data_IF_018817436739
#
_entry.id   IF_018817436739
#
_cell.length_a   1.000
_cell.length_b   1.000
_cell.length_c   1.000
_cell.angle_alpha   90.00
_cell.angle_beta   90.00
_cell.angle_gamma   90.00
#
_symmetry.space_group_name_H-M   'P 1'
#
loop_
_entity.id
_entity.type
_entity.pdbx_description
1 polymer ?
#
# COMPACT_ATOMS: atom_id res chain seq x y z
N UNK A 1 -42.87 -24.12 15.65
CA UNK A 1 -42.34 -23.90 14.09
C UNK A 1 -41.69 -25.15 13.82
N UNK A 2 -41.81 -25.95 13.00
CA UNK A 2 -41.34 -27.37 12.49
C UNK A 2 -39.91 -27.42 11.84
N UNK A 3 -39.27 -27.98 12.37
CA UNK A 3 -37.84 -28.87 11.70
C UNK A 3 -38.44 -29.25 9.93
N UNK A 4 -37.74 -28.75 8.84
CA UNK A 4 -38.25 -29.38 7.33
C UNK A 4 -37.69 -31.12 7.64
N UNK A 5 -38.50 -31.83 7.02
CA UNK A 5 -37.55 -32.80 7.05
C UNK A 5 -36.56 -33.83 5.69
N UNK A 6 -36.31 -34.62 6.31
CA UNK A 6 -35.08 -34.52 5.04
C UNK A 6 -35.35 -35.63 4.05
N UNK A 7 -36.19 -35.54 3.35
CA UNK A 7 -36.35 -36.53 2.37
C UNK A 7 -36.59 -35.55 0.74
N UNK A 8 -35.82 -34.14 0.85
CA UNK A 8 -36.18 -33.59 -0.67
C UNK A 8 -34.39 -33.39 -1.07
N UNK A 9 -33.98 -33.95 -0.76
CA UNK A 9 -32.55 -33.81 -0.82
C UNK A 9 -31.92 -34.61 -1.54
N UNK A 10 -32.38 -35.38 -2.44
CA UNK A 10 -31.51 -36.26 -2.89
C UNK A 10 -31.88 -36.16 -4.59
N UNK A 11 -32.68 -35.32 -4.85
CA UNK A 11 -32.65 -35.51 -6.59
C UNK A 11 -31.53 -34.77 -7.09
N UNK A 12 -31.82 -32.94 -6.74
CA UNK A 12 -30.21 -32.02 -7.23
C UNK A 12 -29.31 -32.31 -7.44
N UNK A 13 -28.80 -33.49 -6.29
CA UNK A 13 -27.28 -33.93 -6.05
C UNK A 13 -26.42 -34.87 -7.49
N UNK A 14 -27.65 -35.34 -8.13
CA UNK A 14 -27.24 -36.26 -8.83
C UNK A 14 -26.96 -36.07 -10.19
N UNK A 15 -27.23 -34.62 -10.56
CA UNK A 15 -26.93 -33.73 -11.73
C UNK A 15 -26.10 -32.71 -11.93
N UNK A 16 -26.21 -32.51 -10.64
CA UNK A 16 -24.80 -31.67 -10.43
C UNK A 16 -23.17 -32.69 -10.63
N UNK A 17 -23.43 -33.90 -9.81
CA UNK A 17 -22.01 -34.81 -9.99
C UNK A 17 -22.08 -35.22 -11.31
N UNK A 18 -23.23 -34.99 -12.12
CA UNK A 18 -22.89 -35.48 -13.92
C UNK A 18 -21.82 -34.08 -14.63
N UNK A 19 -22.91 -32.65 -13.83
CA UNK A 19 -22.16 -31.18 -14.61
C UNK A 19 -20.38 -31.11 -14.35
N UNK A 20 -20.15 -32.09 -13.10
CA UNK A 20 -18.83 -31.57 -12.37
C UNK A 20 -18.41 -32.20 -12.94
N UNK A 21 -18.49 -33.58 -13.30
CA UNK A 21 -17.64 -34.65 -14.02
C UNK A 21 -17.72 -34.28 -15.48
N UNK A 22 -18.42 -33.37 -16.69
CA UNK A 22 -18.25 -33.69 -17.51
C UNK A 22 -17.44 -31.52 -18.23
N UNK A 23 -17.44 -31.20 -16.86
CA UNK A 23 -16.25 -30.05 -17.48
C UNK A 23 -15.09 -29.90 -16.81
N UNK A 24 -14.62 -30.82 -15.66
CA UNK A 24 -13.34 -30.85 -15.26
C UNK A 24 -12.35 -32.00 -16.26
N UNK A 25 -11.56 -31.67 -16.88
CA UNK A 25 -10.66 -32.75 -17.33
C UNK A 25 -9.62 -33.02 -16.35
N UNK A 26 -9.83 -34.55 -15.83
CA UNK A 26 -9.21 -34.91 -14.39
C UNK A 26 -7.58 -35.20 -14.52
N UNK A 27 -6.94 -34.07 -15.04
CA UNK A 27 -5.52 -33.87 -15.06
C UNK A 27 -5.23 -32.62 -14.88
N UNK A 28 -6.65 -31.94 -14.21
CA UNK A 28 -6.57 -30.28 -13.32
C UNK A 28 -6.27 -31.11 -11.97
N UNK A 29 -6.63 -31.55 -11.59
CA UNK A 29 -7.15 -31.88 -10.34
C UNK A 29 -5.60 -32.26 -8.80
N UNK A 30 -4.76 -31.33 -9.11
CA UNK A 30 -3.91 -31.30 -8.40
C UNK A 30 -3.55 -30.15 -7.39
N UNK A 31 -4.70 -29.42 -7.47
CA UNK A 31 -4.92 -28.33 -6.88
C UNK A 31 -6.35 -27.87 -7.18
N UNK A 32 -7.25 -27.68 -6.08
CA UNK A 32 -8.76 -27.47 -6.23
C UNK A 32 -8.88 -25.86 -5.51
N UNK A 33 -8.66 -24.36 -6.11
CA UNK A 33 -8.86 -23.61 -5.67
C UNK A 33 -10.42 -23.06 -5.57
N UNK A 34 -10.83 -22.54 -4.79
CA UNK A 34 -12.46 -22.00 -4.87
C UNK A 34 -11.97 -20.34 -4.28
N UNK A 35 -12.80 -19.68 -5.11
CA UNK A 35 -13.07 -18.21 -4.96
C UNK A 35 -14.52 -18.07 -3.87
N UNK A 36 -14.46 -16.63 -2.66
CA UNK A 36 -15.16 -16.64 -2.63
C UNK A 36 -15.66 -14.79 -3.45
N UNK A 37 -16.01 -14.28 -3.25
CA UNK A 37 -16.60 -13.19 -4.34
C UNK A 37 -17.44 -12.34 -3.52
N UNK A 38 -17.57 -10.89 -3.43
CA UNK A 38 -18.96 -10.12 -3.24
C UNK A 38 -18.97 -10.11 -1.85
N UNK A 39 -17.64 -10.49 -1.23
CA UNK A 39 -18.32 -10.22 0.63
C UNK A 39 -17.98 -8.44 0.46
N UNK A 40 -18.03 -8.36 2.14
CA UNK A 40 -18.16 -7.03 2.05
C UNK A 40 -16.99 -6.42 2.54
N UNK A 41 -16.23 -5.33 2.30
CA UNK A 41 -15.60 -4.11 1.88
C UNK A 41 -14.53 -4.08 3.41
N UNK A 42 -15.88 -3.95 4.24
CA UNK A 42 -15.27 -4.14 5.90
C UNK A 42 -14.76 -5.48 6.92
N UNK A 43 -14.80 -6.28 6.01
CA UNK A 43 -15.01 -7.60 6.68
C UNK A 43 -13.33 -8.19 6.73
N UNK A 44 -12.98 -8.55 8.04
CA UNK A 44 -11.95 -8.94 8.41
C UNK A 44 -11.77 -10.73 7.86
N UNK A 45 -10.92 -10.83 7.68
CA UNK A 45 -10.19 -12.57 7.27
C UNK A 45 -10.88 -13.21 8.60
N UNK A 46 -10.60 -12.94 10.07
CA UNK A 46 -10.96 -13.69 11.16
C UNK A 46 -12.59 -13.83 10.98
N UNK A 47 -13.29 -13.00 10.92
CA UNK A 47 -14.80 -13.03 10.81
C UNK A 47 -15.43 -13.43 9.54
N UNK A 48 -14.56 -13.64 8.20
CA UNK A 48 -14.91 -14.57 7.72
C UNK A 48 -14.77 -16.20 8.30
N UNK A 49 -13.62 -16.18 8.25
CA UNK A 49 -13.25 -17.70 9.21
C UNK A 49 -14.43 -18.10 9.74
N UNK A 50 -14.69 -17.31 11.25
CA UNK A 50 -15.92 -17.74 12.08
C UNK A 50 -17.39 -17.92 11.30
N UNK A 51 -17.60 -17.11 10.63
CA UNK A 51 -18.85 -17.80 9.41
C UNK A 51 -18.29 -18.31 8.80
N UNK A 52 -17.53 -19.01 8.00
CA UNK A 52 -17.22 -20.54 7.47
C UNK A 52 -16.87 -21.36 8.19
N UNK A 53 -17.24 -21.23 9.68
CA UNK A 53 -17.32 -22.36 10.60
C UNK A 53 -18.26 -23.18 10.53
N UNK A 54 -17.99 -24.71 10.62
CA UNK A 54 -17.29 -25.45 10.02
C UNK A 54 -16.11 -25.44 8.98
N UNK A 55 -14.96 -25.04 8.74
CA UNK A 55 -14.28 -24.88 7.39
C UNK A 55 -13.89 -26.10 7.40
N UNK A 56 -14.03 -26.56 5.80
CA UNK A 56 -13.48 -27.94 5.62
C UNK A 56 -11.44 -27.95 5.36
N UNK A 57 -10.94 -29.15 5.43
CA UNK A 57 -9.55 -29.45 4.98
C UNK A 57 -9.06 -28.88 4.27
N UNK A 58 -8.48 -27.67 4.54
CA UNK A 58 -7.97 -26.53 2.80
C UNK A 58 -6.33 -26.57 3.62
N UNK A 59 -5.38 -26.01 1.98
CA UNK A 59 -3.58 -26.31 2.18
C UNK A 59 -3.74 -24.55 2.11
N UNK A 60 -4.21 -24.03 1.64
CA UNK A 60 -4.24 -22.61 1.33
C UNK A 60 -5.61 -21.70 1.67
N UNK A 61 -5.26 -20.62 2.54
CA UNK A 61 -6.44 -19.55 2.71
C UNK A 61 -5.73 -18.40 2.68
N UNK A 62 -6.60 -17.53 1.53
CA UNK A 62 -5.83 -16.10 1.32
C UNK A 62 -7.17 -15.42 1.71
N UNK A 63 -6.95 -14.17 2.34
CA UNK A 63 -8.06 -13.06 2.03
C UNK A 63 -7.82 -11.57 1.43
N UNK A 64 -8.20 -11.35 0.76
CA UNK A 64 -7.95 -10.07 0.00
C UNK A 64 -8.67 -8.92 -0.17
N UNK A 65 -8.68 -8.22 1.13
CA UNK A 65 -9.39 -6.89 1.13
C UNK A 65 -10.08 -6.02 0.03
N UNK A 66 -11.19 -5.38 0.29
CA UNK A 66 -11.31 -4.29 -0.85
C UNK A 66 -10.42 -3.52 -0.89
N UNK A 67 -10.23 -3.22 -2.53
CA UNK A 67 -8.57 -2.19 -3.31
C UNK A 67 -9.98 -1.38 -3.54
N UNK A 68 -9.49 0.13 -2.41
CA UNK A 68 -9.81 1.07 -2.54
C UNK A 68 -10.15 1.90 -4.33
N UNK A 69 -9.37 1.39 -5.07
CA UNK A 69 -8.83 2.21 -6.63
C UNK A 69 -9.92 1.28 -7.52
N UNK A 70 -10.64 0.06 -7.20
CA UNK A 70 -11.51 -0.44 -7.83
C UNK A 70 -13.23 -0.01 -7.64
N UNK A 71 -13.46 1.42 -7.01
CA UNK A 71 -14.70 2.12 -6.96
C UNK A 71 -15.53 2.13 -8.12
N UNK A 72 -16.49 1.87 -8.52
CA UNK A 72 -17.85 1.74 -7.04
C UNK A 72 -17.79 0.20 -6.72
N UNK A 73 -16.90 -0.30 -7.42
CA UNK A 73 -17.07 -1.81 -6.89
C UNK A 73 -16.15 -2.56 -5.91
N UNK A 74 -16.53 -2.22 -4.26
CA UNK A 74 -15.55 -1.80 -3.45
C UNK A 74 -16.17 -3.60 -2.76
N UNK A 75 -15.35 -4.97 -3.04
CA UNK A 75 -16.03 -6.11 -2.39
C UNK A 75 -14.35 -6.81 -1.94
N UNK A 76 -14.53 -7.38 -0.90
CA UNK A 76 -13.64 -7.89 -0.79
C UNK A 76 -13.14 -9.78 -1.77
N UNK A 77 -12.61 -10.61 -1.18
CA UNK A 77 -12.81 -11.94 -2.08
C UNK A 77 -11.43 -13.01 -1.04
N UNK A 78 -11.94 -14.10 -1.19
CA UNK A 78 -11.09 -15.03 -0.37
C UNK A 78 -10.63 -16.14 -1.65
N UNK A 79 -9.77 -16.61 -1.31
CA UNK A 79 -9.18 -18.21 -1.88
C UNK A 79 -9.07 -18.70 -0.93
N UNK A 80 -9.41 -20.39 -1.15
CA UNK A 80 -9.49 -21.66 -0.17
C UNK A 80 -9.35 -22.79 -1.32
N UNK A 81 -7.94 -23.04 -1.35
CA UNK A 81 -7.71 -24.26 -1.64
C UNK A 81 -7.75 -25.70 -0.51
N UNK A 82 -8.81 -26.22 -0.94
CA UNK A 82 -9.55 -27.07 -0.74
C UNK A 82 -9.07 -28.80 -1.03
N UNK A 83 -8.92 -29.70 0.03
CA UNK A 83 -8.32 -30.80 0.00
C UNK A 83 -8.86 -31.55 -0.84
N UNK A 84 -10.05 -32.02 -0.77
CA UNK A 84 -11.28 -33.14 -0.83
C UNK A 84 -12.52 -32.34 -1.84
N UNK A 85 -12.23 -33.04 -3.12
CA UNK A 85 -13.61 -32.51 -3.85
C UNK A 85 -14.88 -32.11 -3.59
N UNK A 86 -15.26 -33.27 -2.50
CA UNK A 86 -16.27 -33.39 -1.98
C UNK A 86 -17.13 -31.85 -1.10
N UNK A 87 -15.89 -31.97 -0.19
CA UNK A 87 -16.08 -30.38 0.45
C UNK A 87 -16.39 -29.31 -0.26
N UNK A 88 -16.05 -29.22 -1.40
CA UNK A 88 -16.41 -28.09 -2.51
C UNK A 88 -17.56 -28.16 -2.54
N UNK A 89 -18.56 -29.02 -2.98
CA UNK A 89 -19.60 -29.14 -2.95
C UNK A 89 -20.83 -28.93 -1.94
N UNK A 90 -20.59 -29.19 -0.83
CA UNK A 90 -20.86 -28.64 0.75
C UNK A 90 -20.69 -26.96 0.80
N UNK A 91 -19.34 -27.20 0.19
CA UNK A 91 -19.21 -25.32 0.72
C UNK A 91 -20.10 -24.35 -0.59
N UNK A 92 -20.23 -25.19 -1.67
CA UNK A 92 -20.87 -24.16 -2.31
C UNK A 92 -22.34 -24.15 -2.13
N UNK A 93 -23.03 -25.43 -1.44
CA UNK A 93 -24.50 -25.30 -1.41
C UNK A 93 -24.66 -24.64 -0.39
N UNK A 94 -23.81 -24.24 0.24
CA UNK A 94 -24.25 -23.09 2.09
C UNK A 94 -23.49 -21.65 1.47
N UNK A 95 -22.97 -21.80 0.79
CA UNK A 95 -22.77 -20.18 1.07
C UNK A 95 -22.48 -19.43 -0.36
N UNK A 96 -22.76 -20.14 -1.15
CA UNK A 96 -23.55 -19.53 -2.66
C UNK A 96 -24.57 -18.61 -2.15
N UNK A 97 -24.46 -17.70 -2.78
CA UNK A 97 -25.93 -16.86 -2.59
C UNK A 97 -25.90 -16.49 -1.08
N UNK A 98 -25.53 -16.71 0.36
CA UNK A 98 -25.06 -16.25 1.21
C UNK A 98 -24.89 -14.69 1.43
N UNK A 99 -25.90 -13.94 2.32
CA UNK A 99 -26.28 -12.78 2.27
C UNK A 99 -25.17 -12.68 3.78
N UNK A 100 -23.76 -11.31 3.26
CA UNK A 100 -23.07 -11.10 3.92
C UNK A 100 -23.46 -9.89 4.47
N UNK A 101 -23.94 -9.09 5.62
CA UNK A 101 -24.21 -7.89 6.28
C UNK A 101 -23.03 -6.79 7.06
N UNK A 102 -22.50 -6.18 6.47
CA UNK A 102 -21.70 -4.95 6.52
C UNK A 102 -22.84 -4.65 7.94
N UNK A 103 -21.69 -3.73 8.69
CA UNK A 103 -21.35 -2.76 9.60
C UNK A 103 -22.77 -1.63 9.77
N UNK A 104 -22.61 -1.22 8.11
CA UNK A 104 -23.69 -0.21 7.55
C UNK A 104 -24.85 -1.09 7.58
N UNK A 105 -25.44 -2.29 7.72
CA UNK A 105 -26.31 -3.00 7.52
C UNK A 105 -26.45 -3.61 5.92
N UNK A 106 -25.86 -2.95 4.88
CA UNK A 106 -25.44 -3.21 3.67
C UNK A 106 -25.09 -4.64 3.39
N UNK A 107 -26.47 -5.11 2.22
CA UNK A 107 -26.18 -6.66 2.00
C UNK A 107 -25.17 -6.96 0.96
N UNK A 108 -24.51 -7.78 1.10
CA UNK A 108 -23.52 -8.48 -0.08
C UNK A 108 -23.79 -10.07 -0.37
N UNK A 109 -24.63 -10.28 -1.01
CA UNK A 109 -25.03 -11.87 -1.50
C UNK A 109 -23.34 -12.44 -2.41
N UNK A 110 -22.72 -13.54 -1.49
CA UNK A 110 -21.57 -14.10 -1.76
C UNK A 110 -21.63 -14.75 -2.90
N UNK A 111 -20.61 -15.06 -3.86
CA UNK A 111 -20.68 -15.69 -4.87
C UNK A 111 -19.13 -16.89 -4.81
N UNK A 112 -20.09 -18.49 -4.83
CA UNK A 112 -18.48 -19.27 -4.63
C UNK A 112 -18.64 -19.70 -6.34
N UNK A 113 -16.66 -19.49 -6.20
CA UNK A 113 -16.77 -20.14 -7.88
C UNK A 113 -15.71 -20.80 -7.51
N UNK A 114 -15.22 -21.45 -9.36
CA UNK A 114 -13.84 -21.50 -9.45
C UNK A 114 -12.67 -20.83 -9.42
N UNK A 115 -11.64 -20.42 -8.31
CA UNK A 115 -10.56 -19.67 -8.82
C UNK A 115 -10.20 -19.32 -10.41
N UNK A 116 -10.27 -17.97 -11.08
CA UNK A 116 -9.66 -18.27 -12.59
C UNK A 116 -8.18 -18.64 -12.61
N UNK A 117 -7.56 -18.73 -11.44
CA UNK A 117 -6.20 -19.39 -11.79
C UNK A 117 -6.17 -20.44 -10.75
N UNK A 118 -5.77 -21.47 -11.20
CA UNK A 118 -6.13 -22.71 -9.89
C UNK A 118 -4.81 -23.16 -9.39
N UNK A 119 -3.77 -22.02 -10.10
CA UNK A 119 -2.26 -22.66 -9.73
C UNK A 119 -1.78 -21.78 -8.61
N UNK A 120 -1.88 -22.16 -6.97
CA UNK A 120 -1.16 -21.72 -5.92
C UNK A 120 0.02 -21.32 -5.98
N UNK A 121 0.54 -19.83 -6.66
CA UNK A 121 1.97 -19.19 -6.16
C UNK A 121 2.11 -19.64 -4.87
N UNK A 122 3.11 -20.71 -4.25
CA UNK A 122 3.75 -20.86 -3.56
C UNK A 122 4.83 -19.36 -3.39
N UNK A 123 4.52 -18.42 -2.31
CA UNK A 123 4.91 -17.30 -1.62
C UNK A 123 6.27 -17.64 -1.59
N UNK A 124 7.24 -17.61 -2.65
CA UNK A 124 8.31 -18.34 -2.40
C UNK A 124 8.70 -16.71 -1.40
N UNK A 125 9.29 -17.06 0.33
CA UNK A 125 9.73 -16.14 1.45
C UNK A 125 11.10 -15.64 0.36
N UNK A 126 9.96 -14.36 -0.24
CA UNK A 126 11.31 -13.49 -0.56
C UNK A 126 12.79 -13.59 0.72
N UNK A 127 13.58 -14.10 -0.14
CA UNK A 127 14.93 -13.78 0.78
C UNK A 127 15.19 -12.78 0.54
N UNK A 128 14.93 -12.11 1.79
CA UNK A 128 15.32 -10.61 1.93
C UNK A 128 16.83 -11.05 1.62
N UNK A 129 16.93 -9.71 0.76
CA UNK A 129 18.10 -9.01 -0.26
C UNK A 129 19.21 -8.86 1.64
N UNK A 130 20.30 -10.49 1.01
CA UNK A 130 21.41 -9.76 2.52
C UNK A 130 21.87 -8.30 1.87
N UNK A 131 22.18 -7.54 0.88
CA UNK A 131 22.23 -6.13 0.99
C UNK A 131 21.30 -5.21 1.49
N UNK A 132 19.89 -5.46 1.88
CA UNK A 132 18.80 -4.75 2.23
C UNK A 132 19.58 -4.11 3.84
N UNK A 133 19.98 -2.87 3.92
CA UNK A 133 20.06 -2.44 5.49
C UNK A 133 21.56 -1.91 5.63
N UNK A 134 22.36 -1.96 4.15
CA UNK A 134 23.73 -1.36 4.74
C UNK A 134 23.85 -0.24 3.93
N UNK A 135 23.08 0.52 3.61
CA UNK A 135 23.44 2.09 3.23
C UNK A 135 24.02 2.51 4.05
N UNK A 136 23.51 2.57 5.31
CA UNK A 136 24.47 2.94 6.60
C UNK A 136 25.59 3.25 6.86
N UNK A 137 25.80 1.91 6.33
CA UNK A 137 27.45 1.40 6.08
C UNK A 137 28.22 2.10 4.78
N UNK A 138 27.84 2.78 4.20
CA UNK A 138 28.15 3.18 2.78
C UNK A 138 28.85 4.14 2.92
N UNK A 139 30.76 4.28 2.26
CA UNK A 139 31.40 5.36 2.52
C UNK A 139 31.03 6.34 2.29
N UNK A 140 29.57 6.09 0.65
CA UNK A 140 29.27 7.82 -0.42
C UNK A 140 28.27 8.68 1.17
N UNK A 141 27.10 7.60 1.51
CA UNK A 141 26.26 7.50 2.11
C UNK A 141 26.66 8.84 3.65
N UNK A 142 27.77 8.13 4.41
CA UNK A 142 28.57 8.64 5.69
C UNK A 142 28.67 9.84 5.13
N UNK A 143 29.68 10.12 3.97
CA UNK A 143 29.89 11.71 3.15
C UNK A 143 29.27 12.55 3.42
N UNK A 144 27.94 12.19 2.27
CA UNK A 144 26.94 12.65 2.87
C UNK A 144 26.50 13.22 3.49
N UNK A 145 25.55 12.42 4.98
CA UNK A 145 24.99 13.06 5.70
C UNK A 145 26.39 14.17 6.85
N UNK A 146 27.78 13.70 6.86
CA UNK A 146 28.76 14.68 7.43
C UNK A 146 28.76 16.03 6.50
N UNK A 147 28.72 15.94 5.14
CA UNK A 147 28.33 17.33 4.14
C UNK A 147 27.02 17.82 4.63
N UNK A 148 26.17 17.12 4.98
CA UNK A 148 24.70 17.78 5.10
C UNK A 148 24.76 18.44 6.61
N UNK A 149 25.34 17.66 7.58
CA UNK A 149 25.01 18.48 9.06
C UNK A 149 26.23 19.68 8.83
N UNK A 150 27.67 19.57 8.54
CA UNK A 150 28.49 20.78 8.10
C UNK A 150 27.69 22.01 7.41
N UNK A 151 26.35 21.85 6.50
CA UNK A 151 25.54 22.82 6.20
C UNK A 151 24.42 23.31 6.77
N UNK A 152 24.25 22.28 7.66
CA UNK A 152 23.37 23.06 9.04
C UNK A 152 23.98 23.22 10.25
N UNK A 153 25.42 23.66 10.37
CA UNK A 153 26.50 23.90 11.37
C UNK A 153 26.25 25.68 10.35
N UNK A 154 26.70 25.46 9.43
CA UNK A 154 26.52 26.95 8.52
C UNK A 154 25.14 27.43 8.54
N UNK A 155 24.07 26.86 8.64
CA UNK A 155 22.81 27.54 8.83
C UNK A 155 22.88 27.87 9.98
N UNK A 156 23.54 27.58 11.32
CA UNK A 156 23.11 28.01 12.26
C UNK A 156 24.69 29.37 12.65
N UNK A 157 24.78 29.93 11.50
CA UNK A 157 24.67 31.30 11.90
C UNK A 157 24.09 32.38 12.66
N UNK A 158 23.68 32.52 13.73
CA UNK A 158 22.59 33.18 14.12
C UNK A 158 22.39 34.14 13.31
N UNK A 159 20.73 34.65 12.72
CA UNK A 159 20.37 35.44 12.03
C UNK A 159 21.01 36.52 12.21
N UNK A 160 20.68 37.03 13.68
CA UNK A 160 21.93 38.46 14.01
C UNK A 160 23.08 39.01 13.64
N UNK A 161 24.00 37.60 13.56
CA UNK A 161 25.63 37.65 13.22
C UNK A 161 25.62 38.25 11.68
N UNK A 162 24.82 37.60 10.80
CA UNK A 162 24.54 37.79 9.49
C UNK A 162 24.14 39.06 8.99
N UNK A 163 23.08 39.57 9.87
CA UNK A 163 22.64 40.73 9.47
C UNK A 163 23.65 41.65 9.77
N UNK A 164 24.33 41.56 10.91
CA UNK A 164 25.57 42.53 11.67
C UNK A 164 26.74 42.74 10.30
N UNK A 165 27.06 41.12 9.56
CA UNK A 165 27.92 41.71 9.21
C UNK A 165 27.56 42.17 7.44
N UNK A 166 26.69 42.07 6.95
CA UNK A 166 26.00 42.79 5.95
C UNK A 166 26.02 44.21 6.21
N UNK A 167 25.50 44.98 7.41
CA UNK A 167 25.69 46.32 7.78
C UNK A 167 26.75 46.48 7.69
N UNK A 168 27.97 46.03 8.22
CA UNK A 168 29.25 45.99 8.56
C UNK A 168 29.68 46.44 6.91
N UNK A 169 29.97 45.74 6.05
CA UNK A 169 30.17 45.78 4.53
C UNK A 169 29.07 47.20 4.02
N UNK A 170 28.04 46.91 4.30
CA UNK A 170 27.40 48.13 3.78
C UNK A 170 28.06 49.67 3.91
N UNK A 171 28.08 49.60 5.77
CA UNK A 171 28.61 50.98 5.94
C UNK A 171 30.24 51.55 5.38
N UNK A 172 31.15 49.73 5.35
CA UNK A 172 32.38 50.50 4.66
C UNK A 172 32.33 50.46 3.24
N UNK A 173 31.73 50.36 2.47
CA UNK A 173 31.04 50.84 1.06
C UNK A 173 30.84 52.25 1.15
N UNK A 174 29.67 52.41 1.96
CA UNK A 174 29.01 53.92 1.98
C UNK A 174 30.26 54.66 2.52
N UNK A 175 31.30 54.63 3.24
CA UNK A 175 32.59 54.98 3.70
C UNK A 175 33.23 55.23 2.64
N UNK A 176 33.40 54.30 2.03
CA UNK A 176 34.36 54.66 0.91
C UNK A 176 33.98 55.38 -0.52
N UNK A 177 32.80 55.26 -0.88
CA UNK A 177 32.22 56.43 -1.39
C UNK A 177 31.97 57.95 -1.14
N UNK A 178 31.35 57.87 0.03
CA UNK A 178 31.83 58.93 0.94
C UNK A 178 32.88 59.55 0.67
N UNK A 179 34.14 59.13 0.81
CA UNK A 179 35.53 59.33 1.03
C UNK A 179 35.77 59.63 -0.55
N UNK A 180 35.62 58.97 -1.42
CA UNK A 180 35.64 59.38 -2.92
C UNK A 180 35.14 60.39 -3.48
N UNK A 181 33.68 60.94 -2.93
CA UNK A 181 32.86 61.99 -3.24
C UNK A 181 33.40 63.22 -2.80
N UNK A 182 34.24 62.91 -1.34
CA UNK A 182 34.62 63.98 -0.32
C UNK A 182 35.93 64.50 -1.45
N UNK A 183 37.15 63.49 -1.80
CA UNK A 183 38.14 63.66 -2.80
C UNK A 183 38.15 64.06 -3.93
N UNK A 184 36.86 63.88 -4.61
CA UNK A 184 36.90 64.59 -5.62
C UNK A 184 36.05 65.94 -5.62
N UNK A 185 35.20 66.44 -4.46
CA UNK A 185 34.70 67.92 -4.28
C UNK A 185 36.17 69.22 -4.24
N UNK A 186 37.33 67.96 -3.14
CA UNK A 186 37.97 68.74 -2.79
C UNK A 186 38.90 69.05 -3.98
N UNK A 187 39.34 68.21 -4.87
CA UNK A 187 39.67 68.46 -6.67
C UNK A 187 39.25 69.41 -7.20
N UNK A 188 37.70 69.16 -7.01
CA UNK A 188 36.84 70.55 -7.77
C UNK A 188 37.55 72.01 -7.41
N UNK A 189 37.15 72.06 -6.26
CA UNK A 189 37.39 73.51 -5.41
C UNK A 189 38.93 73.67 -5.67
N UNK A 190 39.78 72.72 -5.62
CA UNK A 190 41.17 73.59 -5.92
C UNK A 190 41.35 74.19 -7.27
N UNK A 191 40.56 73.21 -8.32
CA UNK A 191 40.89 73.74 -9.71
C UNK A 191 39.79 75.04 -10.28
N UNK A 192 38.67 75.11 -8.89
CA UNK A 192 37.96 76.44 -8.79
C UNK A 192 38.70 77.29 -8.36
N UNK A 193 39.51 77.54 -7.09
CA UNK A 193 40.49 78.47 -6.45
C UNK A 193 41.89 78.50 -7.57
N UNK A 194 42.45 77.95 -8.24
CA UNK A 194 43.39 78.27 -9.06
C UNK A 194 43.22 79.33 -10.62
N UNK A 195 41.93 79.09 -10.81
CA UNK A 195 40.94 79.78 -11.98
C UNK A 195 41.02 81.13 -11.50
N UNK A 196 40.84 81.68 -9.99
CA UNK A 196 40.68 83.25 -9.75
C UNK A 196 41.45 83.78 -8.94
#
# INVERSE_FOLDING_TARGET
>A
PAAPTASTWTHKSNTLRCLYRSKINLHFLSYIQVVIRRLPPCLTKEQLEEQLHPLPAHDYFEFCTADPSLYPHLYSRAYINFRNPEDILLFRDRFDGYVFIDNKGLEYPAVVEFAPFQKISKKKLKKKDAKAGSIEDDPEYRKFLESYCADEEKICANPEILLGEIEAKTRELIGLHLFLLKSYNRIIESFRLEKT
#
